data_IF_190235062903
#
_entry.id   IF_190235062903
#
_cell.length_a   1.000
_cell.length_b   1.000
_cell.length_c   1.000
_cell.angle_alpha   90.00
_cell.angle_beta   90.00
_cell.angle_gamma   90.00
#
_symmetry.space_group_name_H-M   'P 1'
#
loop_
_entity.id
_entity.type
_entity.pdbx_description
1 polymer ?
#
# COMPACT_ATOMS: atom_id res chain seq x y z
N UNK A 1 -14.70 57.97 37.35
CA UNK A 1 -15.64 57.28 36.18
C UNK A 1 -14.71 57.47 35.22
N UNK A 2 -15.25 56.67 34.20
CA UNK A 2 -14.64 57.09 32.58
C UNK A 2 -12.92 56.55 32.80
N UNK A 3 -12.83 55.20 32.40
CA UNK A 3 -13.13 54.26 31.44
C UNK A 3 -12.97 54.61 29.92
N UNK A 4 -12.14 52.84 29.97
CA UNK A 4 -12.07 52.77 28.21
C UNK A 4 -10.77 53.36 27.18
N UNK A 5 -10.52 52.62 26.82
CA UNK A 5 -10.19 51.10 25.70
C UNK A 5 -9.04 50.22 25.10
N UNK A 6 -8.72 49.72 25.73
CA UNK A 6 -7.20 48.99 25.13
C UNK A 6 -7.58 48.14 24.02
N UNK A 7 -7.58 48.06 22.77
CA UNK A 7 -8.10 47.21 21.78
C UNK A 7 -6.61 46.10 21.28
N UNK A 8 -6.99 45.19 21.95
CA UNK A 8 -6.45 44.11 21.46
C UNK A 8 -6.62 43.21 19.87
N UNK A 9 -5.42 43.85 19.38
CA UNK A 9 -5.52 43.26 17.81
C UNK A 9 -5.34 41.84 17.49
N UNK A 10 -6.54 41.14 17.44
CA UNK A 10 -6.47 39.55 17.54
C UNK A 10 -5.77 39.14 15.82
N UNK A 11 -4.47 38.61 15.94
CA UNK A 11 -4.66 37.87 14.59
C UNK A 11 -4.90 36.77 14.24
N UNK A 12 -5.42 36.96 13.55
CA UNK A 12 -6.27 36.01 13.15
C UNK A 12 -5.50 34.88 12.09
N UNK A 13 -5.11 33.96 13.10
CA UNK A 13 -4.48 32.77 12.39
C UNK A 13 -5.21 31.59 11.10
N UNK A 14 -5.45 32.20 9.61
CA UNK A 14 -6.29 30.92 9.21
C UNK A 14 -5.10 30.06 8.88
N UNK A 15 -5.60 29.22 9.53
CA UNK A 15 -4.67 27.51 8.85
C UNK A 15 -6.02 27.23 7.72
N UNK A 16 -4.70 27.40 6.67
CA UNK A 16 -5.48 27.00 5.70
C UNK A 16 -5.11 25.59 5.56
N UNK A 17 -6.29 24.83 5.65
CA UNK A 17 -6.53 23.92 5.29
C UNK A 17 -6.17 23.17 3.89
N UNK A 18 -4.79 22.75 4.15
CA UNK A 18 -4.30 21.95 2.91
C UNK A 18 -5.39 20.95 2.42
N UNK A 19 -5.56 20.48 1.14
CA UNK A 19 -6.37 19.36 0.70
C UNK A 19 -5.29 17.83 1.10
N UNK A 20 -6.42 17.52 2.01
CA UNK A 20 -5.65 15.94 2.12
C UNK A 20 -6.29 15.39 1.43
N UNK A 21 -5.30 14.44 0.42
CA UNK A 21 -5.17 13.49 -0.78
C UNK A 21 -6.22 12.74 -0.66
N UNK A 22 -7.41 12.19 -0.76
CA UNK A 22 -8.37 11.14 -0.28
C UNK A 22 -7.50 9.38 -0.56
N UNK A 23 -6.31 9.25 0.35
CA UNK A 23 -5.69 8.26 -0.12
C UNK A 23 -6.73 7.03 0.64
N UNK A 24 -7.04 5.95 0.17
CA UNK A 24 -7.25 5.32 1.23
C UNK A 24 -6.81 4.18 2.01
N UNK A 25 -6.28 4.72 2.71
CA UNK A 25 -4.64 4.25 3.51
C UNK A 25 -5.46 2.96 4.04
N UNK A 26 -5.01 1.69 4.09
CA UNK A 26 -4.91 0.66 5.26
C UNK A 26 -3.53 0.00 5.48
N UNK A 27 -3.16 0.52 7.38
CA UNK A 27 -1.71 0.74 7.06
C UNK A 27 -1.99 -0.66 8.44
N UNK A 28 -1.50 -1.45 8.33
CA UNK A 28 -1.60 -2.29 9.10
C UNK A 28 0.01 -2.19 10.15
N UNK A 29 0.61 -3.00 10.96
CA UNK A 29 1.39 -2.73 12.25
C UNK A 29 2.86 -2.95 11.14
N UNK A 30 3.34 -3.63 9.69
CA UNK A 30 4.35 -3.73 9.30
C UNK A 30 4.12 -3.21 8.20
N UNK A 31 3.16 -2.77 7.40
CA UNK A 31 2.73 -2.81 5.68
C UNK A 31 1.53 -2.02 5.57
N UNK A 32 1.74 -1.13 4.93
CA UNK A 32 1.04 0.28 4.43
C UNK A 32 0.42 -0.14 3.19
N UNK A 33 -0.74 -0.15 2.72
CA UNK A 33 -1.32 -0.13 1.49
C UNK A 33 -1.66 1.28 0.74
N UNK A 34 -1.26 1.88 -0.08
CA UNK A 34 -1.63 2.79 -0.91
C UNK A 34 -2.18 2.58 -2.66
N UNK A 35 -2.77 3.07 -2.59
CA UNK A 35 -3.67 3.31 -4.18
C UNK A 35 -4.29 4.23 -4.75
N UNK A 36 -4.35 4.97 -6.44
CA UNK A 36 -5.16 5.09 -6.64
C UNK A 36 -6.33 4.75 -7.48
N UNK A 37 -7.08 5.81 -8.21
CA UNK A 37 -8.04 5.22 -9.04
C UNK A 37 -9.25 4.38 -8.19
N UNK A 38 -9.17 5.06 -7.21
CA UNK A 38 -10.55 4.77 -6.10
C UNK A 38 -10.17 3.69 -5.28
N UNK A 39 -9.05 3.33 -4.78
CA UNK A 39 -9.13 1.83 -3.95
C UNK A 39 -7.63 2.11 -4.07
N UNK A 40 -7.15 1.77 -2.13
CA UNK A 40 -5.93 0.95 -2.36
C UNK A 40 -5.90 -0.46 -2.04
N UNK A 41 -7.12 -1.14 -1.60
CA UNK A 41 -6.90 -2.64 -1.90
C UNK A 41 -6.97 -3.23 -0.22
N UNK A 42 -6.40 -4.25 0.12
CA UNK A 42 -6.75 -4.37 1.44
C UNK A 42 -5.11 -5.59 1.96
N UNK A 43 -4.93 -5.44 3.36
CA UNK A 43 -3.49 -6.01 3.32
C UNK A 43 -4.19 -7.09 4.56
N UNK A 44 -3.70 -8.87 4.30
CA UNK A 44 -4.43 -9.31 5.03
C UNK A 44 -2.65 -10.48 5.74
N UNK A 45 -2.14 -9.89 6.42
CA UNK A 45 -0.98 -10.35 6.94
C UNK A 45 -1.06 -11.97 7.79
N UNK A 46 -0.02 -12.47 7.66
CA UNK A 46 -0.16 -13.93 7.56
C UNK A 46 -1.20 -14.78 7.15
N UNK A 47 -1.79 -14.51 6.22
CA UNK A 47 -2.27 -15.13 4.92
C UNK A 47 -2.24 -15.72 3.88
N UNK A 48 -1.78 -17.15 3.28
CA UNK A 48 -1.55 -17.57 2.44
C UNK A 48 -2.92 -18.10 1.43
N UNK A 49 -2.24 -17.75 0.14
CA UNK A 49 -3.05 -18.73 -1.17
C UNK A 49 -2.60 -20.08 -1.11
N UNK A 50 -3.46 -20.98 -1.58
CA UNK A 50 -3.10 -22.56 -2.23
C UNK A 50 -2.49 -22.05 -3.53
N UNK A 51 -2.25 -22.95 -4.60
CA UNK A 51 -1.48 -23.10 -5.78
C UNK A 51 -2.84 -22.97 -6.39
N UNK A 52 -4.20 -23.62 -5.97
CA UNK A 52 -5.14 -23.74 -6.57
C UNK A 52 -6.47 -22.31 -5.99
N UNK A 53 -6.38 -21.74 -5.44
CA UNK A 53 -6.72 -20.16 -5.07
C UNK A 53 -6.45 -19.31 -6.12
N UNK A 54 -5.10 -19.11 -6.33
CA UNK A 54 -3.84 -18.19 -7.08
C UNK A 54 -4.75 -18.40 -8.54
N UNK A 55 -4.81 -19.90 -8.88
CA UNK A 55 -4.91 -20.36 -10.44
C UNK A 55 -6.85 -19.72 -10.52
N UNK A 56 -6.94 -19.71 -9.62
CA UNK A 56 -8.55 -19.67 -9.72
C UNK A 56 -9.03 -18.05 -9.72
N UNK A 57 -8.28 -16.97 -8.80
CA UNK A 57 -7.93 -15.95 -8.92
C UNK A 57 -7.53 -15.01 -10.03
N UNK A 58 -6.30 -15.70 -10.76
CA UNK A 58 -5.90 -15.10 -12.36
C UNK A 58 -7.04 -15.80 -12.89
N UNK A 59 -7.81 -16.83 -13.21
CA UNK A 59 -9.10 -17.03 -14.08
C UNK A 59 -10.27 -16.48 -14.29
N UNK A 60 -10.31 -15.95 -12.79
CA UNK A 60 -11.49 -15.14 -12.62
C UNK A 60 -11.45 -13.32 -13.03
N UNK A 61 -10.27 -12.85 -13.07
CA UNK A 61 -9.84 -11.94 -13.33
C UNK A 61 -9.23 -11.33 -14.60
N UNK A 62 -8.72 -12.93 -15.41
CA UNK A 62 -7.52 -12.81 -16.80
C UNK A 62 -8.31 -11.29 -17.55
N UNK A 63 -9.78 -11.34 -17.42
CA UNK A 63 -9.95 -10.41 -18.72
C UNK A 63 -10.40 -8.90 -18.18
N UNK A 64 -9.74 -8.61 -17.22
CA UNK A 64 -9.75 -7.06 -16.42
C UNK A 64 -7.83 -6.64 -16.73
N UNK A 65 -8.27 -5.34 -16.88
CA UNK A 65 -6.94 -4.32 -17.12
C UNK A 65 -5.82 -4.69 -15.86
N UNK A 66 -4.73 -4.75 -15.49
CA UNK A 66 -3.82 -5.06 -15.10
C UNK A 66 -3.50 -3.29 -14.09
N UNK A 67 -3.87 -3.62 -12.92
CA UNK A 67 -2.88 -2.88 -12.16
C UNK A 67 -1.49 -2.78 -11.59
N UNK A 68 -1.00 -1.43 -11.54
CA UNK A 68 0.31 -1.22 -11.02
C UNK A 68 0.75 -1.64 -10.02
N UNK A 69 1.46 -2.85 -9.52
CA UNK A 69 1.67 -3.04 -8.18
C UNK A 69 3.53 -2.57 -8.21
N UNK A 70 3.34 -1.75 -6.62
CA UNK A 70 5.12 -1.25 -6.65
C UNK A 70 5.15 -1.63 -4.77
N UNK A 71 5.89 -2.37 -4.93
CA UNK A 71 6.37 -2.83 -3.84
C UNK A 71 7.90 -2.37 -3.25
N UNK A 72 7.61 -1.21 -2.17
CA UNK A 72 8.78 -1.04 -1.20
C UNK A 72 8.87 -1.09 0.08
N UNK A 73 10.40 -1.79 0.25
CA UNK A 73 11.00 -1.99 1.29
C UNK A 73 11.99 -1.29 1.93
N UNK A 74 11.81 -1.17 3.32
CA UNK A 74 12.18 0.41 3.97
C UNK A 74 13.24 0.09 4.51
N UNK A 75 14.41 0.61 3.93
CA UNK A 75 16.25 0.04 4.33
C UNK A 75 16.57 -0.65 2.92
N UNK A 76 15.36 -0.96 1.69
CA UNK A 76 16.11 -1.12 0.60
C UNK A 76 16.71 -2.79 0.55
N UNK A 77 16.37 -3.92 1.54
CA UNK A 77 16.83 -5.12 1.62
C UNK A 77 15.67 -6.14 2.00
N UNK A 78 15.18 -6.75 0.66
CA UNK A 78 14.45 -7.46 0.28
C UNK A 78 14.14 -7.98 -0.52
N UNK A 79 13.65 -9.56 -0.75
CA UNK A 79 13.26 -10.29 -2.01
C UNK A 79 12.35 -10.42 -2.32
N UNK A 80 11.24 -9.84 -2.97
CA UNK A 80 9.86 -9.56 -3.13
C UNK A 80 9.17 -10.97 -3.91
N UNK A 81 8.28 -11.89 -3.71
CA UNK A 81 7.80 -12.55 -4.05
C UNK A 81 6.25 -12.41 -4.23
N UNK A 82 5.84 -12.21 -5.24
CA UNK A 82 4.02 -12.51 -5.86
C UNK A 82 3.50 -13.83 -6.41
N UNK A 83 2.63 -14.06 -6.11
CA UNK A 83 1.81 -15.36 -6.61
C UNK A 83 3.27 -16.65 -6.43
N UNK A 84 4.30 -16.60 -5.37
CA UNK A 84 5.45 -17.44 -5.30
C UNK A 84 6.55 -17.27 -6.79
N UNK A 85 6.48 -16.49 -7.27
CA UNK A 85 6.85 -15.79 -8.70
C UNK A 85 8.35 -14.44 -7.92
N UNK A 86 9.76 -14.72 -8.25
CA UNK A 86 10.17 -13.47 -7.81
C UNK A 86 10.19 -12.63 -8.48
N UNK A 87 10.00 -11.51 -7.93
CA UNK A 87 9.80 -10.36 -8.43
C UNK A 87 11.25 -9.42 -8.12
N UNK A 88 12.16 -9.22 -9.34
CA UNK A 88 13.52 -8.14 -9.57
C UNK A 88 12.85 -7.26 -9.03
N UNK A 89 13.67 -6.67 -8.71
CA UNK A 89 13.39 -5.27 -7.73
C UNK A 89 14.68 -4.35 -8.23
N UNK A 90 14.11 -2.87 -9.36
CA UNK A 90 14.64 -1.84 -10.03
C UNK A 90 14.81 -0.98 -8.76
N UNK A 91 16.24 -0.33 -8.47
CA UNK A 91 16.37 0.56 -7.67
C UNK A 91 15.86 0.24 -6.36
N UNK A 92 14.54 0.78 -5.84
CA UNK A 92 14.43 1.18 -5.07
C UNK A 92 12.80 0.57 -4.55
N UNK A 93 12.04 -0.12 -5.51
CA UNK A 93 10.55 -0.68 -5.79
C UNK A 93 11.15 -1.79 -6.57
N UNK A 94 10.48 -2.78 -5.95
CA UNK A 94 9.60 -3.62 -7.36
C UNK A 94 8.63 -3.66 -7.84
N UNK A 95 8.51 -3.67 -9.00
CA UNK A 95 7.63 -3.45 -9.97
C UNK A 95 7.11 -4.13 -10.69
N UNK A 96 5.33 -4.77 -10.49
CA UNK A 96 5.22 -5.34 -12.18
C UNK A 96 3.69 -5.07 -12.14
N UNK A 97 2.84 -5.03 -13.60
CA UNK A 97 1.67 -5.46 -13.67
C UNK A 97 0.96 -6.94 -12.87
N UNK A 98 -0.26 -6.49 -12.27
CA UNK A 98 -1.09 -7.74 -11.59
C UNK A 98 -2.71 -7.63 -11.44
N UNK A 99 -3.04 -8.41 -11.92
CA UNK A 99 -4.54 -8.54 -12.22
C UNK A 99 -5.29 -7.63 -10.86
N UNK A 100 -6.54 -7.17 -11.04
CA UNK A 100 -7.13 -7.23 -9.55
C UNK A 100 -7.31 -8.65 -8.76
N UNK A 101 -7.93 -8.58 -7.35
CA UNK A 101 -8.12 -10.00 -7.18
C UNK A 101 -7.06 -10.18 -5.80
N UNK A 102 -7.09 -11.51 -5.44
CA UNK A 102 -6.35 -11.53 -4.24
C UNK A 102 -4.49 -12.11 -4.81
N UNK A 103 -3.82 -11.29 -4.23
CA UNK A 103 -2.02 -11.95 -4.42
C UNK A 103 -1.32 -12.46 -3.15
N UNK A 104 -0.81 -13.13 -2.98
CA UNK A 104 0.21 -13.66 -2.03
C UNK A 104 1.23 -13.13 -1.94
N UNK A 105 1.97 -12.20 -1.58
CA UNK A 105 3.12 -11.36 -1.23
C UNK A 105 4.06 -12.20 0.13
N UNK A 106 4.92 -12.09 -0.19
CA UNK A 106 6.20 -12.73 0.77
C UNK A 106 7.61 -11.82 0.35
N UNK A 107 7.56 -11.40 1.47
CA UNK A 107 9.03 -10.68 1.61
C UNK A 107 9.99 -10.92 2.27
N UNK A 108 11.42 -11.72 1.97
CA UNK A 108 12.36 -12.31 2.58
C UNK A 108 13.84 -11.70 2.11
N UNK A 109 14.20 -11.68 3.52
CA UNK A 109 15.44 -11.14 3.59
C UNK A 109 16.95 -12.66 3.84
N UNK A 110 17.31 -13.00 2.83
CA UNK A 110 18.05 -14.51 3.08
C UNK A 110 17.06 -15.52 3.26
N UNK A 111 17.07 -16.10 3.63
CA UNK A 111 16.28 -17.10 4.36
C UNK A 111 15.44 -16.85 5.42
N UNK A 112 15.45 -15.59 6.06
CA UNK A 112 14.40 -14.69 6.81
C UNK A 112 13.11 -14.07 6.61
N UNK A 113 11.95 -14.70 6.32
CA UNK A 113 10.43 -14.01 6.08
C UNK A 113 10.47 -12.85 6.86
N UNK A 114 10.54 -11.67 6.14
CA UNK A 114 10.17 -10.44 6.82
C UNK A 114 8.85 -10.19 7.24
N UNK A 115 7.85 -10.45 6.10
CA UNK A 115 6.39 -10.31 6.19
C UNK A 115 6.04 -11.48 4.56
N UNK A 116 4.41 -11.81 5.31
CA UNK A 116 4.11 -12.58 4.01
C UNK A 116 2.30 -12.31 4.68
N UNK A 117 2.01 -12.43 3.53
CA UNK A 117 0.10 -12.35 3.42
C UNK A 117 -0.48 -11.84 2.37
N UNK A 118 -1.52 -11.91 2.32
CA UNK A 118 -2.56 -11.95 1.15
C UNK A 118 -2.84 -10.20 0.43
N UNK A 119 -2.78 -9.66 -0.09
CA UNK A 119 -3.07 -8.04 -0.79
C UNK A 119 -4.34 -8.57 -1.91
N UNK A 120 -5.44 -7.74 -0.96
CA UNK A 120 -6.31 -7.94 -2.05
C UNK A 120 -6.65 -6.35 -2.79
N UNK A 121 -6.32 -6.84 -4.08
CA UNK A 121 -5.97 -5.21 -5.20
C UNK A 121 -7.45 -5.01 -5.66
N UNK A 122 -7.88 -3.95 -5.72
CA UNK A 122 -9.39 -3.35 -5.60
C UNK A 122 -9.42 -3.39 -7.41
N UNK A 123 -10.69 -3.39 -7.89
CA UNK A 123 -11.17 -3.34 -9.21
C UNK A 123 -11.22 -2.02 -9.79
N UNK A 124 -10.88 -1.01 -9.07
CA UNK A 124 -11.01 0.06 -9.24
C UNK A 124 -9.84 0.66 -9.99
N UNK A 125 -8.91 0.17 -8.78
CA UNK A 125 -7.97 0.68 -8.24
C UNK A 125 -6.63 0.57 -10.03
N UNK A 126 -6.14 1.75 -10.26
CA UNK A 126 -4.74 1.98 -11.55
C UNK A 126 -3.55 1.51 -11.04
N UNK A 127 -3.32 2.04 -9.87
CA UNK A 127 -2.20 1.11 -9.38
C UNK A 127 -2.35 1.36 -7.65
N UNK A 128 -1.55 0.29 -7.20
CA UNK A 128 -1.40 0.03 -5.86
C UNK A 128 0.20 -0.11 -5.07
N UNK A 129 0.53 0.61 -4.31
CA UNK A 129 1.73 0.58 -3.44
C UNK A 129 1.94 -0.62 -1.91
N UNK A 130 2.57 -1.34 -1.97
CA UNK A 130 2.76 -1.95 -0.62
C UNK A 130 4.09 -1.16 -0.03
N UNK A 131 3.78 -0.85 0.95
CA UNK A 131 5.36 -0.16 1.68
C UNK A 131 5.74 -0.86 3.19
N UNK A 132 6.57 -1.67 3.20
CA UNK A 132 6.48 -2.83 4.80
C UNK A 132 8.02 -1.84 5.36
N UNK A 133 7.50 -1.94 6.57
CA UNK A 133 8.33 -1.47 7.17
C UNK A 133 9.31 -2.35 7.95
N UNK A 134 10.18 -2.78 7.43
CA UNK A 134 11.34 -3.76 8.30
C UNK A 134 11.82 -3.27 9.73
N UNK A 135 10.39 -3.25 10.87
CA UNK A 135 11.17 -3.12 12.28
C UNK A 135 12.92 -4.41 12.37
N UNK A 136 13.61 -3.81 12.81
CA UNK A 136 15.07 -4.50 12.95
C UNK A 136 15.47 -4.39 14.46
#
# INVERSE_FOLDING_TARGET
MLGQLTIATALALSFLLAPTPDTDDDCGEQVCVYGTGGGAGTWKSGERLSRGKRKKEEKANRKRKDVTLNVVVEGGRGSVFVDGRYLATEGQHAQRGVKPGRHEIEIRDADQVITFGVLVVSRKADAVALVVHAER
#
